data_IF_636403783333
#
_entry.id   IF_636403783333
#
_cell.length_a   1.000
_cell.length_b   1.000
_cell.length_c   1.000
_cell.angle_alpha   90.00
_cell.angle_beta   90.00
_cell.angle_gamma   90.00
#
_symmetry.space_group_name_H-M   'P 1'
#
loop_
_entity.id
_entity.type
_entity.pdbx_description
1 polymer ?
#
# COMPACT_ATOMS: atom_id res chain seq x y z
N UNK A 1 56.25 -48.52 -44.24
CA UNK A 1 55.85 -48.99 -43.23
C UNK A 1 56.73 -48.83 -42.15
N UNK A 2 56.01 -48.32 -41.26
CA UNK A 2 57.46 -48.27 -39.58
C UNK A 2 58.15 -46.66 -39.86
N UNK A 3 57.83 -45.29 -39.64
CA UNK A 3 57.11 -44.95 -38.41
C UNK A 3 58.35 -43.97 -37.49
N UNK A 4 58.20 -42.72 -37.58
CA UNK A 4 58.64 -42.03 -36.50
C UNK A 4 58.01 -40.59 -36.61
N UNK A 5 56.91 -40.63 -35.20
CA UNK A 5 56.32 -39.68 -35.21
C UNK A 5 57.43 -38.81 -34.31
N UNK A 6 58.17 -37.49 -34.71
CA UNK A 6 58.79 -36.89 -33.91
C UNK A 6 57.57 -35.88 -33.41
N UNK A 7 57.25 -35.70 -32.35
CA UNK A 7 56.40 -34.85 -31.96
C UNK A 7 56.95 -33.69 -31.24
N UNK A 8 56.99 -32.76 -31.91
CA UNK A 8 57.41 -31.73 -31.07
C UNK A 8 57.34 -31.01 -30.20
N UNK A 9 57.90 -31.17 -28.80
CA UNK A 9 57.13 -30.82 -27.25
C UNK A 9 56.91 -29.62 -27.52
N UNK A 10 56.06 -28.50 -27.69
CA UNK A 10 55.73 -27.26 -27.53
C UNK A 10 55.77 -27.13 -26.30
N UNK A 11 56.51 -27.25 -24.97
CA UNK A 11 56.10 -26.62 -23.52
C UNK A 11 55.64 -25.35 -23.11
N UNK A 12 53.99 -25.17 -23.55
CA UNK A 12 53.64 -23.96 -22.91
C UNK A 12 53.86 -24.02 -21.81
N UNK A 13 54.24 -22.74 -21.29
CA UNK A 13 54.29 -22.05 -20.22
C UNK A 13 53.06 -22.27 -19.11
N UNK A 14 52.33 -22.67 -19.70
CA UNK A 14 51.21 -22.86 -19.18
C UNK A 14 50.76 -24.78 -18.69
N UNK A 15 51.32 -25.51 -19.88
CA UNK A 15 51.15 -26.51 -19.63
C UNK A 15 52.18 -27.09 -18.04
N UNK A 16 54.01 -26.56 -17.96
CA UNK A 16 54.93 -26.47 -17.18
C UNK A 16 54.07 -25.67 -15.78
N UNK A 17 53.08 -25.02 -15.57
CA UNK A 17 52.40 -24.43 -14.01
C UNK A 17 51.38 -25.66 -14.04
N UNK A 18 50.81 -26.28 -15.03
CA UNK A 18 49.64 -26.70 -14.52
C UNK A 18 50.12 -28.38 -13.97
N UNK A 19 51.69 -28.89 -14.38
CA UNK A 19 52.10 -29.60 -13.81
C UNK A 19 52.73 -29.49 -12.90
N UNK A 20 53.37 -28.03 -12.12
CA UNK A 20 53.70 -27.92 -10.97
C UNK A 20 52.63 -28.12 -10.43
N UNK A 21 51.43 -27.59 -10.43
CA UNK A 21 49.84 -27.58 -9.45
C UNK A 21 49.52 -29.11 -9.11
N UNK A 22 49.95 -29.51 -10.34
CA UNK A 22 49.23 -31.59 -10.07
C UNK A 22 50.18 -31.81 -9.28
N UNK A 23 51.62 -31.76 -9.48
CA UNK A 23 52.53 -32.10 -8.30
C UNK A 23 52.48 -31.80 -7.14
N UNK A 24 52.51 -30.53 -6.77
CA UNK A 24 51.42 -29.65 -5.32
C UNK A 24 50.23 -30.57 -5.12
N UNK A 25 49.35 -30.68 -5.67
CA UNK A 25 48.03 -31.34 -4.77
C UNK A 25 48.50 -32.87 -4.89
N UNK A 26 49.23 -33.70 -5.74
CA UNK A 26 49.73 -34.68 -5.71
C UNK A 26 50.87 -34.97 -3.73
N UNK A 27 51.59 -34.18 -3.93
CA UNK A 27 52.30 -34.28 -2.78
C UNK A 27 51.49 -34.07 -1.51
N UNK A 28 50.37 -32.43 -1.54
CA UNK A 28 49.77 -32.77 -0.76
C UNK A 28 48.77 -33.47 -0.04
N UNK A 29 48.20 -34.15 -0.70
CA UNK A 29 47.12 -35.56 -0.64
C UNK A 29 48.02 -36.99 0.06
N UNK A 30 49.26 -36.86 0.36
CA UNK A 30 50.27 -37.75 1.20
C UNK A 30 50.88 -36.83 2.34
N UNK A 31 49.98 -35.44 2.81
CA UNK A 31 51.07 -35.02 3.45
C UNK A 31 52.23 -34.31 3.38
N UNK A 32 53.11 -34.76 2.46
CA UNK A 32 54.32 -34.40 1.89
C UNK A 32 55.06 -32.89 2.34
N UNK A 33 53.72 -31.98 2.07
CA UNK A 33 53.87 -30.41 1.74
C UNK A 33 54.72 -30.09 3.10
N UNK A 34 55.55 -28.74 2.74
CA UNK A 34 55.95 -28.37 4.16
C UNK A 34 54.96 -26.89 3.79
N UNK A 35 54.41 -26.20 5.26
CA UNK A 35 53.60 -24.85 5.02
C UNK A 35 54.15 -24.30 4.36
N UNK A 36 54.95 -23.79 3.79
CA UNK A 36 54.79 -22.43 3.03
C UNK A 36 54.93 -23.24 1.39
N UNK A 37 54.81 -24.73 1.10
CA UNK A 37 54.37 -25.11 -0.43
C UNK A 37 53.14 -25.24 -0.26
N UNK A 38 52.37 -25.41 1.38
CA UNK A 38 50.86 -25.51 0.91
C UNK A 38 50.08 -24.10 1.03
N UNK A 39 51.12 -23.04 1.31
CA UNK A 39 50.33 -21.99 0.74
C UNK A 39 50.73 -21.72 -0.36
N UNK A 40 51.97 -22.05 -1.07
CA UNK A 40 52.22 -21.84 -2.58
C UNK A 40 50.61 -22.34 -3.19
N UNK A 41 50.31 -23.68 -2.86
CA UNK A 41 49.62 -24.52 -3.85
C UNK A 41 47.90 -22.91 -3.53
N UNK A 42 47.67 -22.88 -2.15
CA UNK A 42 46.83 -21.97 -2.08
C UNK A 42 46.66 -21.10 -2.94
N UNK A 43 47.60 -20.22 -3.07
CA UNK A 43 48.10 -19.46 -4.43
C UNK A 43 47.77 -19.75 -5.60
N UNK A 44 47.63 -20.89 -5.78
CA UNK A 44 47.99 -21.07 -7.02
C UNK A 44 45.77 -21.64 -7.34
N UNK A 45 45.17 -22.06 -6.70
CA UNK A 45 44.18 -22.57 -6.25
C UNK A 45 43.19 -21.66 -6.95
N UNK A 46 43.51 -20.38 -5.84
CA UNK A 46 42.67 -19.14 -5.54
C UNK A 46 42.73 -18.19 -6.67
N UNK A 47 44.04 -18.20 -7.73
CA UNK A 47 44.69 -17.84 -8.89
C UNK A 47 44.00 -18.48 -10.15
N UNK A 48 44.01 -20.00 -9.90
CA UNK A 48 43.14 -20.76 -11.12
C UNK A 48 41.71 -20.41 -10.74
N UNK A 49 41.26 -20.66 -9.89
CA UNK A 49 39.27 -20.16 -9.34
C UNK A 49 39.15 -18.68 -10.32
N UNK A 50 40.10 -17.94 -9.72
CA UNK A 50 39.75 -16.48 -10.46
C UNK A 50 39.63 -16.48 -11.82
N UNK A 51 41.26 -16.83 -12.33
CA UNK A 51 40.79 -17.07 -13.60
C UNK A 51 39.93 -18.02 -14.51
N UNK A 52 39.69 -19.06 -14.34
CA UNK A 52 38.40 -19.71 -14.62
C UNK A 52 37.11 -19.60 -14.47
N UNK A 53 36.81 -18.94 -13.14
CA UNK A 53 35.18 -19.20 -12.49
C UNK A 53 34.88 -17.55 -12.47
N UNK A 54 35.69 -16.87 -12.77
CA UNK A 54 35.14 -15.41 -12.77
C UNK A 54 34.75 -14.69 -11.58
N UNK A 55 35.12 -15.37 -10.46
CA UNK A 55 35.40 -14.27 -8.94
C UNK A 55 35.93 -13.64 -9.40
N UNK A 56 35.73 -12.16 -9.28
CA UNK A 56 36.62 -11.12 -9.59
C UNK A 56 36.60 -10.80 -7.61
N UNK A 57 37.60 -11.56 -7.14
CA UNK A 57 38.25 -11.34 -5.86
C UNK A 57 39.52 -10.94 -5.56
N UNK A 58 40.20 -10.12 -6.64
CA UNK A 58 41.76 -9.35 -6.57
C UNK A 58 41.44 -8.52 -5.15
N UNK A 59 40.77 -8.21 -4.65
CA UNK A 59 40.88 -7.27 -3.69
C UNK A 59 41.19 -8.07 -2.04
N UNK A 60 41.50 -9.48 -2.50
CA UNK A 60 42.04 -10.56 -1.55
C UNK A 60 43.16 -11.05 -1.77
N UNK A 61 43.71 -11.04 -3.08
CA UNK A 61 44.87 -11.30 -3.07
C UNK A 61 46.31 -10.64 -1.96
N UNK A 62 45.72 -11.32 -1.03
CA UNK A 62 47.39 -10.60 -0.52
C UNK A 62 48.67 -11.18 -1.33
N UNK A 63 49.13 -9.58 -1.76
CA UNK A 63 50.33 -10.16 -2.03
C UNK A 63 51.25 -11.12 -1.29
N UNK A 64 51.47 -12.05 -1.94
CA UNK A 64 52.56 -13.12 -1.24
C UNK A 64 53.59 -11.92 -1.00
N UNK A 65 53.28 -11.65 0.71
CA UNK A 65 54.51 -10.61 0.94
C UNK A 65 55.36 -11.11 1.48
N UNK A 66 55.65 -12.38 1.65
CA UNK A 66 56.47 -13.39 2.09
C UNK A 66 57.65 -13.96 0.42
N UNK A 67 58.80 -13.49 0.46
CA UNK A 67 59.89 -13.45 -0.55
C UNK A 67 60.11 -15.12 -0.35
N UNK A 68 60.05 -16.11 0.42
CA UNK A 68 60.60 -17.43 0.53
C UNK A 68 59.38 -17.94 -0.44
N UNK A 69 58.25 -17.55 -0.62
CA UNK A 69 56.86 -18.52 -1.30
C UNK A 69 57.12 -17.99 -2.84
N UNK A 70 57.66 -17.09 -3.13
CA UNK A 70 58.02 -16.60 -4.65
C UNK A 70 59.19 -17.45 -4.73
N UNK A 71 60.36 -17.56 -4.20
CA UNK A 71 61.42 -18.35 -4.41
C UNK A 71 61.47 -19.44 -4.40
N UNK A 72 60.54 -20.03 -3.93
CA UNK A 72 60.28 -21.54 -3.80
C UNK A 72 59.12 -21.71 -5.00
N UNK A 73 58.16 -20.90 -5.56
CA UNK A 73 57.73 -21.13 -6.74
C UNK A 73 58.56 -20.92 -8.42
N UNK A 74 59.96 -20.53 -8.02
CA UNK A 74 60.94 -20.60 -9.30
C UNK A 74 61.65 -21.47 -8.88
N UNK A 75 61.95 -22.08 -7.68
CA UNK A 75 63.08 -23.31 -7.79
C UNK A 75 62.04 -24.56 -7.83
N UNK A 76 60.44 -24.74 -7.81
CA UNK A 76 59.86 -25.71 -8.66
C UNK A 76 59.80 -25.49 -10.22
N UNK A 77 59.71 -24.37 -10.48
CA UNK A 77 59.63 -24.45 -11.84
C UNK A 77 60.90 -24.92 -12.45
N UNK A 78 62.25 -24.00 -11.94
CA UNK A 78 63.30 -24.54 -12.33
C UNK A 78 63.79 -26.13 -12.20
N UNK A 79 63.35 -26.89 -11.22
CA UNK A 79 63.56 -28.23 -10.83
C UNK A 79 62.49 -28.98 -12.54
N UNK A 80 61.48 -28.67 -12.72
CA UNK A 80 60.31 -28.92 -14.07
C UNK A 80 61.32 -28.73 -14.95
N UNK A 81 62.03 -28.07 -14.86
CA UNK A 81 62.53 -27.26 -16.39
C UNK A 81 63.65 -28.15 -16.73
N UNK A 82 64.31 -28.30 -15.90
CA UNK A 82 65.58 -29.55 -15.31
C UNK A 82 65.34 -30.78 -15.61
N UNK A 83 64.02 -31.29 -14.89
CA UNK A 83 63.58 -32.60 -15.27
C UNK A 83 63.22 -32.90 -16.50
N UNK A 84 62.51 -31.63 -17.61
CA UNK A 84 61.81 -32.14 -18.82
C UNK A 84 63.53 -32.08 -19.64
N UNK A 85 64.33 -31.20 -19.21
CA UNK A 85 65.87 -30.99 -19.94
C UNK A 85 66.75 -32.29 -19.83
N UNK A 86 66.49 -32.93 -18.49
CA UNK A 86 66.99 -34.10 -18.28
C UNK A 86 66.64 -35.53 -19.25
N UNK A 87 65.26 -35.30 -19.24
CA UNK A 87 64.22 -36.59 -19.90
C UNK A 87 64.52 -36.48 -21.63
N UNK A 88 65.34 -35.07 -21.75
CA UNK A 88 65.42 -34.85 -23.28
C UNK A 88 67.32 -35.30 -23.84
N UNK A 89 68.26 -35.49 -22.69
CA UNK A 89 69.03 -36.00 -22.83
C UNK A 89 69.74 -37.03 -22.77
N UNK A 90 68.53 -37.97 -22.48
CA UNK A 90 68.79 -39.52 -22.99
C UNK A 90 68.45 -40.09 -24.17
N UNK A 91 67.48 -39.30 -25.13
CA UNK A 91 67.05 -39.40 -26.63
C UNK A 91 68.30 -38.90 -27.82
N UNK A 92 69.73 -38.49 -27.36
CA UNK A 92 70.25 -37.41 -27.92
C UNK A 92 71.41 -38.14 -28.43
N UNK A 93 71.97 -39.39 -27.85
CA UNK A 93 72.66 -40.33 -28.22
C UNK A 93 73.02 -40.97 -29.96
N UNK A 94 72.63 -39.84 -30.72
CA UNK A 94 73.67 -40.16 -32.13
C UNK A 94 74.29 -38.70 -32.22
N UNK A 95 75.40 -39.00 -32.16
CA UNK A 95 76.39 -38.17 -32.39
C UNK A 95 75.96 -37.46 -34.03
N UNK A 96 75.74 -36.66 -33.92
CA UNK A 96 75.60 -35.26 -34.60
C UNK A 96 76.66 -34.42 -34.47
N UNK A 97 77.41 -33.53 -35.55
CA UNK A 97 78.58 -32.74 -35.59
C UNK A 97 77.70 -31.08 -34.54
N UNK A 98 78.69 -31.08 -33.48
CA UNK A 98 78.22 -30.00 -32.61
C UNK A 98 78.00 -28.77 -33.38
N UNK A 99 78.75 -28.26 -34.82
CA UNK A 99 77.89 -27.05 -35.63
C UNK A 99 76.94 -27.08 -36.23
N UNK A 100 76.34 -28.10 -36.54
CA UNK A 100 75.08 -29.19 -36.80
C UNK A 100 74.09 -28.75 -36.11
N UNK A 101 74.35 -29.07 -34.82
CA UNK A 101 73.19 -28.92 -33.37
C UNK A 101 73.00 -27.21 -33.11
N UNK A 102 74.42 -26.77 -33.33
CA UNK A 102 74.70 -25.46 -33.00
C UNK A 102 73.68 -24.93 -34.28
N UNK A 103 73.75 -24.97 -35.47
CA UNK A 103 73.12 -24.34 -36.75
C UNK A 103 71.58 -24.25 -36.30
N UNK A 104 71.06 -25.72 -36.02
CA UNK A 104 69.74 -26.00 -35.81
C UNK A 104 68.81 -25.37 -34.67
N UNK A 105 69.95 -25.13 -33.61
CA UNK A 105 69.28 -24.41 -32.11
C UNK A 105 69.16 -23.39 -33.04
N UNK A 106 70.00 -22.83 -33.49
CA UNK A 106 70.19 -20.61 -33.96
C UNK A 106 68.24 -21.05 -34.45
N UNK A 107 68.23 -21.29 -35.74
CA UNK A 107 66.97 -21.82 -36.03
C UNK A 107 65.79 -21.65 -35.62
N UNK A 108 65.43 -22.92 -34.61
CA UNK A 108 64.97 -22.78 -33.69
C UNK A 108 64.65 -21.80 -32.30
N UNK A 109 65.31 -20.91 -32.24
CA UNK A 109 65.72 -19.89 -31.25
C UNK A 109 65.49 -18.72 -32.25
N UNK A 110 65.29 -18.92 -33.37
CA UNK A 110 64.68 -17.94 -33.68
C UNK A 110 63.55 -18.09 -34.14
N UNK A 111 62.91 -18.86 -34.60
CA UNK A 111 61.60 -19.16 -34.73
C UNK A 111 60.54 -19.07 -33.02
N UNK A 112 61.38 -19.22 -31.93
CA UNK A 112 60.81 -19.37 -30.70
C UNK A 112 60.46 -17.55 -30.45
N UNK A 113 61.74 -16.94 -30.60
CA UNK A 113 61.42 -15.41 -30.53
C UNK A 113 60.76 -14.92 -31.03
N UNK A 114 60.53 -14.93 -32.43
CA UNK A 114 59.30 -14.67 -32.89
C UNK A 114 57.70 -15.01 -32.30
N UNK A 115 58.01 -16.22 -32.09
CA UNK A 115 56.40 -16.61 -31.32
C UNK A 115 56.20 -15.99 -30.30
N UNK A 116 56.95 -15.52 -29.08
CA UNK A 116 57.45 -15.16 -28.13
C UNK A 116 56.77 -13.61 -28.73
N UNK A 117 57.25 -12.98 -29.76
CA UNK A 117 57.19 -11.36 -29.08
C UNK A 117 55.24 -10.84 -30.23
N UNK A 118 55.02 -12.08 -31.31
CA UNK A 118 53.76 -12.56 -31.37
C UNK A 118 52.87 -12.64 -30.38
N UNK A 119 52.72 -13.52 -29.26
CA UNK A 119 52.08 -13.72 -27.88
C UNK A 119 52.53 -12.40 -26.93
N UNK A 120 53.43 -11.78 -27.43
CA UNK A 120 53.24 -10.30 -26.60
C UNK A 120 52.38 -9.40 -26.91
N UNK A 121 52.62 -9.09 -28.67
CA UNK A 121 52.03 -8.39 -29.05
C UNK A 121 50.17 -8.97 -28.77
N UNK A 122 50.01 -9.83 -29.32
CA UNK A 122 48.16 -10.10 -28.86
C UNK A 122 48.12 -10.11 -27.38
N UNK A 123 48.86 -10.47 -26.23
CA UNK A 123 48.60 -10.44 -24.96
C UNK A 123 48.74 -8.49 -24.91
N UNK A 124 49.39 -7.87 -25.47
CA UNK A 124 49.13 -6.08 -25.06
C UNK A 124 47.51 -6.03 -25.88
N UNK A 125 47.25 -6.39 -27.06
CA UNK A 125 46.54 -5.69 -27.45
C UNK A 125 45.00 -6.15 -26.71
N UNK A 126 45.34 -7.41 -26.30
CA UNK A 126 44.10 -8.37 -25.53
C UNK A 126 43.65 -7.51 -24.27
N UNK A 127 45.02 -7.20 -23.40
CA UNK A 127 45.18 -6.19 -22.20
C UNK A 127 44.10 -4.61 -22.50
N UNK A 128 44.54 -4.36 -23.99
CA UNK A 128 44.01 -2.66 -23.57
C UNK A 128 42.58 -2.79 -24.53
N UNK A 129 42.31 -4.20 -24.82
CA UNK A 129 40.74 -4.06 -25.44
C UNK A 129 40.06 -4.52 -24.03
N UNK A 130 40.63 -5.17 -23.09
CA UNK A 130 40.09 -5.44 -22.05
C UNK A 130 39.54 -3.85 -21.13
N UNK A 131 40.90 -3.46 -21.64
CA UNK A 131 40.85 -2.22 -20.62
C UNK A 131 39.62 -0.83 -21.19
N UNK A 132 39.53 -0.88 -22.20
CA UNK A 132 38.81 -0.27 -22.79
C UNK A 132 37.39 -0.61 -22.56
N UNK A 133 36.75 -2.28 -22.35
CA UNK A 133 35.90 -2.30 -22.28
C UNK A 133 35.40 -2.33 -20.69
N UNK A 134 36.33 -2.13 -19.95
CA UNK A 134 36.05 -2.21 -18.04
C UNK A 134 35.62 -0.46 -18.40
N UNK A 135 36.08 0.25 -19.34
CA UNK A 135 35.93 2.18 -19.11
C UNK A 135 34.77 2.41 -19.47
N UNK A 136 34.09 1.24 -20.81
CA UNK A 136 32.81 1.51 -21.32
C UNK A 136 31.87 1.14 -20.65
N UNK A 137 31.87 -0.22 -19.93
CA UNK A 137 31.57 -0.50 -18.36
C UNK A 137 31.07 0.33 -17.76
N UNK A 138 32.18 0.91 -17.00
CA UNK A 138 31.96 1.45 -16.05
C UNK A 138 31.49 3.57 -16.17
N UNK A 139 31.10 4.16 -17.40
CA UNK A 139 30.32 4.66 -18.28
C UNK A 139 28.99 4.16 -18.26
N UNK A 140 29.09 3.32 -18.54
CA UNK A 140 27.71 2.43 -18.77
C UNK A 140 26.84 2.50 -17.57
N UNK A 141 27.51 2.37 -16.89
CA UNK A 141 26.76 1.88 -15.32
C UNK A 141 26.50 3.36 -14.34
N UNK A 142 27.49 4.23 -15.26
CA UNK A 142 27.21 5.81 -14.35
C UNK A 142 26.05 6.02 -14.89
N UNK A 143 26.09 6.10 -16.48
CA UNK A 143 24.55 6.31 -17.23
C UNK A 143 23.19 5.97 -16.91
N UNK A 144 23.59 4.60 -16.86
CA UNK A 144 22.14 4.15 -16.49
C UNK A 144 21.81 4.06 -14.93
N UNK A 145 22.64 4.23 -13.90
CA UNK A 145 22.25 4.74 -12.33
C UNK A 145 21.67 6.20 -12.55
N UNK A 146 21.92 7.38 -13.49
CA UNK A 146 21.78 8.58 -13.31
C UNK A 146 20.35 8.46 -14.31
N UNK A 147 20.09 7.40 -15.17
CA UNK A 147 18.71 7.61 -15.99
C UNK A 147 17.95 6.76 -14.42
N UNK A 148 18.03 5.59 -13.88
CA UNK A 148 16.92 5.49 -13.33
C UNK A 148 17.02 6.33 -12.32
N UNK A 149 17.84 7.12 -11.94
CA UNK A 149 17.35 7.93 -10.74
C UNK A 149 16.57 9.14 -10.92
N UNK A 150 16.54 9.20 -12.20
CA UNK A 150 15.70 10.46 -13.10
C UNK A 150 14.63 9.95 -13.29
N UNK A 151 13.67 8.79 -13.31
CA UNK A 151 13.24 8.33 -13.30
C UNK A 151 12.26 8.03 -11.68
N UNK A 152 12.80 7.39 -11.06
CA UNK A 152 12.37 7.10 -9.69
C UNK A 152 12.38 8.52 -9.28
N UNK A 153 12.71 9.57 -9.11
CA UNK A 153 13.03 10.92 -9.07
C UNK A 153 11.79 11.87 -9.73
N UNK A 154 11.07 11.68 -10.73
CA UNK A 154 10.17 11.80 -11.37
C UNK A 154 8.64 10.76 -10.58
N UNK A 155 8.44 9.79 -10.93
CA UNK A 155 7.67 8.99 -10.22
C UNK A 155 7.51 9.15 -8.40
N UNK A 156 8.15 9.38 -7.52
CA UNK A 156 7.99 9.82 -6.66
C UNK A 156 7.41 11.21 -6.28
N UNK A 157 7.86 12.60 -7.13
CA UNK A 157 7.15 13.70 -7.50
C UNK A 157 6.05 13.47 -7.85
N UNK A 158 5.41 12.36 -8.79
CA UNK A 158 4.38 12.40 -9.47
C UNK A 158 3.36 11.72 -7.94
N UNK A 159 3.77 10.68 -7.30
CA UNK A 159 3.48 9.63 -6.27
C UNK A 159 2.94 11.00 -4.73
N UNK A 160 3.96 11.81 -4.36
CA UNK A 160 3.77 12.95 -3.87
C UNK A 160 2.25 13.69 -4.14
N UNK A 161 2.43 14.29 -5.48
CA UNK A 161 1.31 14.99 -5.50
C UNK A 161 0.21 14.53 -5.47
N UNK A 162 0.00 12.61 -5.90
CA UNK A 162 -1.24 12.06 -5.92
C UNK A 162 -1.74 11.77 -4.68
N UNK A 163 -0.56 11.86 -3.43
CA UNK A 163 -0.67 11.54 -2.37
C UNK A 163 -1.71 12.97 -1.52
N UNK A 164 -1.10 14.35 -1.68
CA UNK A 164 -1.65 15.58 -1.32
C UNK A 164 -2.80 15.57 -1.87
N UNK A 165 -3.25 15.19 -2.82
CA UNK A 165 -4.47 16.07 -3.92
C UNK A 165 -5.40 14.09 -3.05
N UNK A 166 -5.41 13.49 -2.96
CA UNK A 166 -6.35 12.28 -1.86
C UNK A 166 -6.32 13.06 -0.78
N UNK A 167 -5.17 13.32 0.24
CA UNK A 167 -5.24 14.31 1.70
C UNK A 167 -6.32 15.17 1.14
N UNK A 168 -6.21 15.95 0.56
CA UNK A 168 -7.30 17.30 0.45
C UNK A 168 -8.73 16.57 0.13
N UNK A 169 -8.55 15.67 -0.60
CA UNK A 169 -10.26 14.99 -0.79
C UNK A 169 -10.91 14.56 0.43
N UNK A 170 -9.93 13.52 1.00
CA UNK A 170 -10.33 12.93 2.54
C UNK A 170 -10.87 14.14 3.55
N UNK A 171 -9.93 15.16 3.63
CA UNK A 171 -10.37 16.21 4.54
C UNK A 171 -11.67 16.84 4.06
N UNK A 172 -12.14 17.24 2.87
CA UNK A 172 -13.00 17.61 2.17
C UNK A 172 -14.50 17.33 2.68
N UNK A 173 -14.28 15.66 2.08
CA UNK A 173 -15.23 14.35 2.80
C UNK A 173 -15.56 14.52 4.60
N UNK A 174 -14.71 14.41 4.98
CA UNK A 174 -14.95 14.81 6.33
C UNK A 174 -15.18 15.97 6.88
N UNK A 175 -15.25 16.71 6.42
CA UNK A 175 -15.88 18.38 6.72
C UNK A 175 -17.55 18.01 6.61
N UNK A 176 -17.64 17.48 5.44
CA UNK A 176 -18.94 17.78 4.93
C UNK A 176 -19.68 16.76 6.47
N UNK A 177 -19.86 15.74 6.97
CA UNK A 177 -20.83 15.33 7.79
C UNK A 177 -21.11 16.47 8.82
N UNK A 178 -20.22 17.22 9.69
CA UNK A 178 -20.23 17.62 10.57
C UNK A 178 -20.59 19.22 10.13
N UNK A 179 -20.27 19.74 8.84
CA UNK A 179 -21.11 20.87 8.32
C UNK A 179 -22.81 20.41 7.93
N UNK A 180 -22.93 19.10 7.67
CA UNK A 180 -24.60 18.71 7.70
C UNK A 180 -25.34 18.40 8.87
N UNK A 181 -24.41 18.34 9.74
CA UNK A 181 -24.75 18.07 11.15
C UNK A 181 -25.53 19.34 11.56
N UNK A 182 -24.53 20.47 11.67
CA UNK A 182 -24.80 21.74 11.93
C UNK A 182 -25.91 22.39 11.25
N UNK A 183 -26.27 22.30 9.67
CA UNK A 183 -27.33 22.77 8.89
C UNK A 183 -28.85 22.25 9.74
N UNK A 184 -28.40 20.31 10.17
CA UNK A 184 -29.45 19.99 10.25
C UNK A 184 -30.02 20.31 11.99
N UNK A 185 -28.85 20.44 12.28
CA UNK A 185 -29.39 20.91 14.10
C UNK A 185 -29.80 22.73 13.51
N UNK A 186 -29.69 23.63 13.13
CA UNK A 186 -30.41 24.69 12.82
C UNK A 186 -31.45 24.87 12.49
N UNK A 187 -31.94 23.45 11.40
CA UNK A 187 -33.34 23.45 10.82
C UNK A 187 -34.16 22.50 11.94
N UNK A 188 -33.76 21.91 13.04
CA UNK A 188 -34.38 21.13 13.94
C UNK A 188 -34.73 22.09 15.23
N UNK A 189 -33.73 23.17 15.27
CA UNK A 189 -33.54 24.18 16.39
C UNK A 189 -34.92 25.47 15.78
N UNK A 190 -34.92 25.36 14.52
CA UNK A 190 -36.42 26.44 13.96
C UNK A 190 -37.58 25.59 13.93
N UNK A 191 -37.52 24.33 13.51
CA UNK A 191 -38.84 23.82 13.52
C UNK A 191 -39.98 23.32 15.14
N UNK A 192 -38.81 23.23 16.35
CA UNK A 192 -38.72 23.25 17.41
C UNK A 192 -39.78 24.67 17.70
N UNK A 193 -39.00 25.91 16.92
CA UNK A 193 -39.91 27.02 17.61
C UNK A 193 -41.14 27.33 16.87
N UNK A 194 -41.44 26.86 15.46
CA UNK A 194 -42.59 26.69 15.09
C UNK A 194 -43.60 26.23 15.10
N UNK A 195 -43.21 24.58 16.16
CA UNK A 195 -44.02 23.87 16.67
C UNK A 195 -44.56 24.47 17.86
N UNK A 196 -43.59 24.97 19.32
CA UNK A 196 -44.53 26.14 19.66
C UNK A 196 -45.20 26.92 19.75
N UNK A 197 -45.05 27.38 18.63
CA UNK A 197 -45.67 28.89 17.89
C UNK A 197 -47.01 28.27 17.84
N UNK A 198 -47.08 27.24 17.03
CA UNK A 198 -48.46 26.46 16.65
C UNK A 198 -49.05 25.80 17.68
N UNK A 199 -48.57 25.00 19.12
CA UNK A 199 -49.01 25.08 19.76
C UNK A 199 -49.77 26.02 20.74
N UNK A 200 -49.12 27.45 20.92
CA UNK A 200 -50.11 28.57 21.48
C UNK A 200 -50.84 29.34 20.84
N UNK A 201 -50.79 29.07 19.40
CA UNK A 201 -52.05 29.55 18.70
C UNK A 201 -53.72 28.34 18.57
N UNK A 202 -52.93 27.12 18.40
CA UNK A 202 -54.35 25.53 19.07
C UNK A 202 -54.60 26.48 20.22
N UNK A 203 -53.92 26.63 21.19
CA UNK A 203 -54.24 27.00 22.60
C UNK A 203 -55.27 28.21 22.65
N UNK A 204 -54.65 29.04 21.73
CA UNK A 204 -55.59 30.46 21.72
C UNK A 204 -57.26 30.14 21.32
N UNK A 205 -56.64 29.42 19.88
CA UNK A 205 -58.35 28.86 18.90
C UNK A 205 -59.12 27.88 20.19
N UNK A 206 -58.32 27.05 20.51
CA UNK A 206 -59.16 26.42 21.68
C UNK A 206 -60.35 26.78 22.83
N UNK A 207 -59.61 28.07 23.59
CA UNK A 207 -60.00 28.75 24.90
C UNK A 207 -61.25 29.76 24.38
N UNK A 208 -60.83 30.53 22.55
CA UNK A 208 -62.41 30.74 22.05
C UNK A 208 -63.27 29.96 21.29
N UNK A 209 -62.97 28.60 21.41
CA UNK A 209 -64.07 28.22 20.81
C UNK A 209 -64.61 27.51 22.03
N UNK A 210 -64.37 27.24 23.37
CA UNK A 210 -65.08 26.92 24.42
C UNK A 210 -65.60 28.53 25.27
N UNK A 211 -64.93 29.52 24.63
CA UNK A 211 -65.48 30.99 25.10
C UNK A 211 -67.00 30.70 24.24
N UNK A 212 -66.81 30.76 22.92
CA UNK A 212 -68.02 30.66 22.17
C UNK A 212 -69.26 29.41 22.44
N UNK A 213 -68.84 28.25 22.81
CA UNK A 213 -69.59 27.58 22.71
C UNK A 213 -70.24 27.57 24.55
N UNK A 214 -69.49 28.26 24.99
CA UNK A 214 -70.42 28.93 26.52
C UNK A 214 -71.18 29.64 26.23
N UNK A 215 -71.06 31.05 25.41
CA UNK A 215 -71.88 32.12 24.78
C UNK A 215 -73.59 31.19 24.30
N UNK A 216 -73.02 30.24 22.76
CA UNK A 216 -74.00 29.73 22.65
C UNK A 216 -75.29 28.63 23.34
N UNK A 217 -74.31 28.35 24.89
CA UNK A 217 -75.54 27.75 25.87
C UNK A 217 -76.23 28.87 26.25
N UNK A 218 -75.64 30.08 27.05
CA UNK A 218 -76.47 30.87 26.86
C UNK A 218 -77.74 31.29 26.20
N UNK A 219 -77.09 31.57 25.24
CA UNK A 219 -78.41 32.34 24.41
C UNK A 219 -79.58 31.00 24.04
N UNK A 220 -78.92 29.71 24.38
CA UNK A 220 -80.46 28.21 24.10
C UNK A 220 -80.94 28.85 25.82
N UNK A 221 -80.38 28.52 26.78
CA UNK A 221 -80.77 29.14 27.88
C UNK A 221 -81.98 30.50 28.07
N UNK A 222 -81.65 31.51 27.31
CA UNK A 222 -81.86 33.00 27.67
C UNK A 222 -83.21 32.66 26.14
N UNK A 223 -83.07 31.63 25.05
CA UNK A 223 -84.37 31.95 24.33
C UNK A 223 -85.53 30.87 25.12
N UNK A 224 -85.05 29.63 25.50
CA UNK A 224 -86.24 29.00 26.61
C UNK A 224 -86.58 29.76 27.07
N UNK A 225 -85.78 30.81 28.13
CA UNK A 225 -86.44 31.35 29.30
C UNK A 225 -87.69 32.60 28.80
N UNK A 226 -87.06 33.03 27.64
CA UNK A 226 -87.78 33.90 26.84
C UNK A 226 -89.45 33.26 25.98
N UNK A 227 -88.92 32.09 25.91
CA UNK A 227 -90.72 31.02 25.43
C UNK A 227 -91.46 30.76 26.43
N UNK A 228 -90.75 30.63 27.58
CA UNK A 228 -91.51 30.49 28.64
C UNK A 228 -92.28 31.98 29.21
N UNK A 229 -91.59 33.01 29.46
CA UNK A 229 -92.13 34.05 29.90
C UNK A 229 -93.55 34.29 28.37
N UNK A 230 -93.21 34.49 27.38
CA UNK A 230 -94.02 34.48 26.16
C UNK A 230 -95.56 33.60 26.90
N UNK A 231 -95.15 32.37 26.79
CA UNK A 231 -96.43 31.48 27.40
C UNK A 231 -97.18 32.03 28.75
N UNK A 232 -96.48 32.34 29.55
CA UNK A 232 -96.86 33.29 30.92
C UNK A 232 -97.73 34.30 30.35
N UNK A 233 -97.33 35.57 29.65
CA UNK A 233 -98.06 36.73 28.82
C UNK A 233 -99.00 36.40 28.59
N UNK A 234 -98.95 35.44 27.27
CA UNK A 234 -100.24 34.45 26.65
C UNK A 234 -101.54 34.19 27.25
N UNK A 235 -100.65 33.41 28.53
CA UNK A 235 -102.00 33.26 29.87
C UNK A 235 -103.00 34.59 30.31
N UNK A 236 -101.43 35.09 30.74
CA UNK A 236 -102.17 36.10 31.52
C UNK A 236 -103.09 37.68 30.83
N UNK A 237 -102.71 37.15 29.40
CA UNK A 237 -104.34 38.31 28.48
C UNK A 237 -104.98 36.81 27.97
N UNK A 238 -104.96 35.84 28.07
CA UNK A 238 -106.17 34.72 28.21
C UNK A 238 -107.28 35.40 29.44
N UNK A 239 -105.94 35.30 30.54
CA UNK A 239 -107.09 35.69 31.62
C UNK A 239 -107.28 36.65 32.06
N UNK A 240 -106.87 37.99 31.68
CA UNK A 240 -107.65 39.37 31.29
C UNK A 240 -109.07 39.13 30.45
N UNK A 241 -108.98 38.68 29.40
CA UNK A 241 -109.71 38.17 28.29
C UNK A 241 -111.07 37.67 28.96
N UNK A 242 -110.74 36.87 29.85
CA UNK A 242 -112.35 35.69 30.81
C UNK A 242 -112.72 36.61 31.90
N UNK A 243 -112.05 37.27 32.44
CA UNK A 243 -112.49 38.11 33.98
C UNK A 243 -113.45 39.07 33.33
N UNK A 244 -113.00 39.49 32.29
CA UNK A 244 -113.29 41.08 31.23
C UNK A 244 -115.02 40.08 30.94
N UNK A 245 -115.11 39.18 30.08
CA UNK A 245 -116.23 38.43 29.76
C UNK A 245 -117.05 37.88 31.12
N UNK A 246 -116.55 37.60 32.11
CA UNK A 246 -117.25 37.25 33.63
C UNK A 246 -117.76 38.77 34.05
N UNK A 247 -116.88 39.78 33.97
CA UNK A 247 -117.40 40.87 34.54
C UNK A 247 -118.71 41.26 33.60
N UNK A 248 -118.88 40.43 32.62
CA UNK A 248 -120.18 41.21 31.78
C UNK A 248 -121.37 40.07 32.26
N UNK A 249 -121.26 39.22 32.73
CA UNK A 249 -122.16 37.87 32.82
C UNK A 249 -122.27 37.84 34.24
N UNK A 250 -122.27 38.15 35.28
CA UNK A 250 -123.03 37.78 36.48
C UNK A 250 -123.65 38.67 37.52
N UNK A 251 -124.55 39.11 37.22
CA UNK A 251 -125.85 39.94 38.45
C UNK A 251 -127.18 38.93 38.37
N UNK A 252 -127.30 38.65 39.59
CA UNK A 252 -129.00 37.80 40.00
C UNK A 252 -128.78 36.28 40.04
N UNK A 253 -128.44 36.29 41.53
CA UNK A 253 -129.68 35.01 41.67
C UNK A 253 -129.11 33.62 42.37
N UNK A 254 -129.54 32.70 43.47
CA UNK A 254 -129.43 31.94 44.15
C UNK A 254 -130.20 30.80 43.44
N UNK A 255 -129.84 29.29 44.05
CA UNK A 255 -130.27 28.44 44.57
C UNK A 255 -129.19 27.07 43.85
N UNK A 256 -129.36 26.06 45.31
CA UNK A 256 -129.16 24.72 45.84
C UNK A 256 -128.52 23.32 44.36
N UNK A 257 -127.67 23.29 44.36
CA UNK A 257 -127.76 21.55 44.54
C UNK A 257 -126.59 20.70 43.93
N UNK A 258 -126.11 19.39 45.12
CA UNK A 258 -125.38 18.48 44.83
C UNK A 258 -124.69 18.19 43.39
N UNK A 259 -123.67 17.33 43.08
CA UNK A 259 -123.14 15.88 43.51
C UNK A 259 -121.79 15.90 42.55
N UNK A 260 -121.26 14.92 43.24
CA UNK A 260 -119.30 14.46 42.88
C UNK A 260 -119.02 15.04 41.64
N UNK A 261 -117.15 15.08 41.50
CA UNK A 261 -116.92 14.30 41.20
C UNK A 261 -115.02 14.62 41.04
N UNK A 262 -113.68 14.03 41.59
CA UNK A 262 -113.01 13.42 41.26
C UNK A 262 -111.78 14.59 40.91
N UNK A 263 -110.90 14.23 41.73
CA UNK A 263 -109.26 15.23 41.99
C UNK A 263 -108.58 14.56 40.41
N UNK A 264 -107.74 15.64 40.07
CA UNK A 264 -106.29 14.81 40.04
C UNK A 264 -105.32 15.58 40.80
N UNK A 265 -104.42 14.87 41.15
CA UNK A 265 -102.83 15.10 41.19
C UNK A 265 -102.17 15.91 40.57
N UNK A 266 -101.57 16.90 41.91
CA UNK A 266 -100.63 17.48 41.14
C UNK A 266 -99.64 16.27 41.13
N UNK A 267 -98.64 16.33 40.03
CA UNK A 267 -97.34 15.86 39.86
C UNK A 267 -96.35 16.62 39.89
N UNK A 268 -95.68 16.73 40.85
CA UNK A 268 -94.50 17.13 41.40
C UNK A 268 -92.93 16.54 40.40
N UNK A 269 -92.84 16.89 39.00
CA UNK A 269 -91.81 16.09 38.33
C UNK A 269 -90.77 16.83 38.79
N UNK A 270 -89.75 16.79 40.16
CA UNK A 270 -88.36 17.11 39.81
C UNK A 270 -87.65 16.46 38.87
N UNK A 271 -87.30 17.11 38.15
CA UNK A 271 -85.77 16.61 37.37
C UNK A 271 -84.62 17.52 37.98
N UNK A 272 -83.48 16.26 38.44
CA UNK A 272 -82.25 16.24 39.08
C UNK A 272 -81.33 16.86 37.81
N UNK A 273 -80.49 17.65 38.90
CA UNK A 273 -79.05 17.75 38.32
C UNK A 273 -78.41 16.39 38.34
#
# INVERSE_FOLDING_TARGET
>A
MLGQNSVPLKVHACDLQSEILLDLEYENAFGGLSPNEEELLNVYREAWIDCHMGRSRLSRIGRPHNPEIRDLFWSRFEEKVDEKLAAIGEDFVLVEDPETIHQVNKVWWGKLCRQVTRLTELASEAVSTQQELFTRRASFQKNLTLALGKVLGREVKALVVRAANLEEKINTHLLQPSQRSSDLRCTYERLIREKAELEEQVFKLTNLLNAYNAHEQRFLELACRKADAQRQMDLIKQLKETVSSASRGQSTNEEDSNDKVEKPKQRFIYTNL
#
